data_IF_725892908790
#
_entry.id   IF_725892908790
#
_cell.length_a   1.000
_cell.length_b   1.000
_cell.length_c   1.000
_cell.angle_alpha   90.00
_cell.angle_beta   90.00
_cell.angle_gamma   90.00
#
_symmetry.space_group_name_H-M   'P 1'
#
loop_
_entity.id
_entity.type
_entity.pdbx_description
1 polymer ?
#
# COMPACT_ATOMS: atom_id res chain seq x y z
N UNK A 1 14.08 36.90 -2.79
CA UNK A 1 14.80 35.50 -2.57
C UNK A 1 15.99 35.40 -1.96
N UNK A 2 16.63 36.68 -2.47
CA UNK A 2 18.00 36.75 -2.09
C UNK A 2 18.42 36.25 -0.59
N UNK A 3 17.36 36.66 0.27
CA UNK A 3 17.75 37.19 1.93
C UNK A 3 18.31 35.53 2.26
N UNK A 4 17.12 34.37 1.28
CA UNK A 4 17.26 32.97 2.73
C UNK A 4 18.43 32.36 1.64
N UNK A 5 18.52 32.77 0.71
CA UNK A 5 20.18 32.04 -0.14
C UNK A 5 21.22 32.33 0.63
N UNK A 6 21.15 33.63 1.09
CA UNK A 6 22.40 33.99 1.72
C UNK A 6 22.63 33.80 3.30
N UNK A 7 21.59 33.59 3.66
CA UNK A 7 21.37 32.76 5.04
C UNK A 7 22.24 31.50 5.09
N UNK A 8 21.64 30.72 3.87
CA UNK A 8 22.11 29.23 3.50
C UNK A 8 23.64 29.09 3.68
N UNK A 9 23.68 30.53 2.60
CA UNK A 9 25.68 30.16 2.06
C UNK A 9 25.51 30.79 3.48
N UNK A 10 25.56 31.73 4.44
CA UNK A 10 26.57 31.87 5.67
C UNK A 10 26.26 30.86 6.64
N UNK A 11 25.36 30.00 6.54
CA UNK A 11 25.30 28.52 7.48
C UNK A 11 26.21 27.20 7.18
N UNK A 12 25.99 27.16 5.50
CA UNK A 12 27.06 26.47 5.22
C UNK A 12 28.49 26.65 5.51
N UNK A 13 28.94 27.84 5.56
CA UNK A 13 30.34 28.53 6.06
C UNK A 13 30.73 28.39 7.15
N UNK A 14 29.85 29.11 8.08
CA UNK A 14 29.79 28.64 9.61
C UNK A 14 29.63 27.42 10.09
N UNK A 15 28.74 26.25 9.73
CA UNK A 15 28.38 25.32 10.57
C UNK A 15 28.21 23.75 9.32
N UNK A 16 28.80 23.75 8.53
CA UNK A 16 28.47 22.54 7.34
C UNK A 16 27.32 21.33 8.22
N UNK A 17 27.66 21.12 8.98
CA UNK A 17 26.72 19.81 10.09
C UNK A 17 25.23 20.60 10.48
N UNK A 18 25.39 21.59 10.78
CA UNK A 18 24.36 22.39 11.09
C UNK A 18 23.50 22.36 9.67
N UNK A 19 24.01 22.91 8.56
CA UNK A 19 23.33 22.88 7.33
C UNK A 19 22.82 21.71 6.73
N UNK A 20 23.45 21.10 6.71
CA UNK A 20 23.39 18.86 6.66
C UNK A 20 21.94 18.98 7.19
N UNK A 21 21.92 18.98 8.84
CA UNK A 21 20.79 18.79 9.51
C UNK A 21 19.26 19.09 8.89
N UNK A 22 19.68 20.78 8.21
CA UNK A 22 18.29 21.61 7.70
C UNK A 22 17.56 20.98 6.55
N UNK A 23 18.81 21.37 5.81
CA UNK A 23 19.29 21.11 4.09
C UNK A 23 19.27 19.88 3.60
N UNK A 24 19.74 18.91 4.43
CA UNK A 24 20.11 17.71 3.46
C UNK A 24 19.12 17.40 2.74
N UNK A 25 17.97 17.37 3.58
CA UNK A 25 16.84 16.36 2.40
C UNK A 25 16.75 17.08 1.37
N UNK A 26 16.70 18.22 0.98
CA UNK A 26 16.52 19.33 -0.49
C UNK A 26 18.18 18.99 -0.91
N UNK A 27 18.95 18.32 -1.03
CA UNK A 27 20.14 18.08 -1.35
C UNK A 27 20.03 16.85 -2.68
N UNK A 28 20.65 16.90 -3.63
CA UNK A 28 20.88 15.62 -4.88
C UNK A 28 22.35 15.06 -4.20
N UNK A 29 22.03 14.02 -4.79
CA UNK A 29 23.48 12.69 -4.64
C UNK A 29 24.54 13.46 -4.68
N UNK A 30 24.67 14.41 -6.40
CA UNK A 30 25.72 15.11 -6.69
C UNK A 30 26.31 15.84 -5.43
N UNK A 31 25.61 17.03 -4.99
CA UNK A 31 25.91 17.76 -3.78
C UNK A 31 26.49 16.80 -2.41
N UNK A 32 25.88 15.78 -2.27
CA UNK A 32 26.48 15.06 -0.93
C UNK A 32 28.21 14.50 -1.39
N UNK A 33 28.79 14.35 -2.59
CA UNK A 33 29.99 14.39 -2.74
C UNK A 33 31.50 15.52 -2.46
N UNK A 34 30.66 16.62 -2.53
CA UNK A 34 31.16 17.86 -1.71
C UNK A 34 31.61 17.86 -0.12
N UNK A 35 30.43 17.48 0.58
CA UNK A 35 30.64 17.20 2.14
C UNK A 35 31.32 15.46 2.06
N UNK A 36 31.39 14.97 1.69
CA UNK A 36 32.33 13.32 1.63
C UNK A 36 33.94 13.71 1.71
N UNK A 37 34.36 14.90 1.18
CA UNK A 37 35.55 15.32 1.28
C UNK A 37 36.05 16.49 2.54
N UNK A 38 35.09 16.50 3.27
CA UNK A 38 34.91 18.01 4.21
C UNK A 38 36.29 16.75 5.82
N UNK A 39 36.98 17.77 6.39
CA UNK A 39 37.76 17.52 7.27
C UNK A 39 36.80 16.98 8.83
N UNK A 40 35.95 17.25 8.86
CA UNK A 40 35.08 17.49 9.78
C UNK A 40 34.34 15.73 10.17
N UNK A 41 34.42 14.95 10.87
CA UNK A 41 33.94 13.38 10.90
C UNK A 41 32.38 13.67 10.85
N UNK A 42 31.70 14.58 11.70
CA UNK A 42 30.43 14.94 11.69
C UNK A 42 29.81 15.44 10.16
N UNK A 43 30.32 16.00 9.83
CA UNK A 43 29.62 16.29 8.37
C UNK A 43 30.18 15.26 7.35
N UNK A 44 30.93 14.09 7.33
CA UNK A 44 31.11 13.09 6.77
C UNK A 44 29.97 12.45 7.01
N UNK A 45 29.99 12.03 8.38
CA UNK A 45 28.68 10.72 8.87
C UNK A 45 27.72 11.58 8.33
N UNK A 46 27.33 12.60 8.63
CA UNK A 46 25.47 13.09 8.35
C UNK A 46 25.41 12.87 6.95
N UNK A 47 26.45 13.46 5.59
CA UNK A 47 26.63 13.10 4.43
C UNK A 47 26.37 12.04 3.95
N UNK A 48 26.53 11.35 4.86
CA UNK A 48 27.19 9.44 4.49
C UNK A 48 25.21 8.63 5.00
N UNK A 49 25.00 8.77 6.22
CA UNK A 49 23.30 8.75 6.38
C UNK A 49 22.53 9.38 5.33
N UNK A 50 22.94 10.84 4.85
CA UNK A 50 21.61 11.08 3.57
C UNK A 50 21.66 10.25 2.49
N UNK A 51 23.06 10.04 2.12
CA UNK A 51 23.35 8.97 1.02
C UNK A 51 22.47 7.93 0.83
N UNK A 52 23.13 7.17 1.94
CA UNK A 52 22.00 5.93 2.71
C UNK A 52 20.34 6.18 2.71
N UNK A 53 19.99 7.43 3.07
CA UNK A 53 18.66 7.64 2.99
C UNK A 53 18.16 7.54 1.38
N UNK A 54 18.99 8.11 0.78
CA UNK A 54 18.77 8.29 -0.67
C UNK A 54 18.48 7.15 -1.65
N UNK A 55 19.61 6.43 -1.79
CA UNK A 55 19.95 4.95 -2.13
C UNK A 55 18.65 3.76 -1.43
N UNK A 56 18.26 4.09 -0.04
CA UNK A 56 17.04 3.29 0.19
C UNK A 56 15.63 3.76 -0.37
N UNK A 57 15.71 4.88 -0.46
CA UNK A 57 14.51 5.62 -1.22
C UNK A 57 14.27 5.33 -2.87
N UNK A 58 15.08 5.42 -3.41
CA UNK A 58 15.30 5.15 -4.95
C UNK A 58 15.35 3.58 -5.17
N UNK A 59 15.86 3.04 -4.39
CA UNK A 59 15.82 1.23 -4.42
C UNK A 59 14.28 1.20 -4.25
N UNK A 60 13.59 1.33 -3.37
CA UNK A 60 12.10 1.04 -2.87
C UNK A 60 11.23 1.93 -3.70
N UNK A 61 11.58 3.02 -3.94
CA UNK A 61 10.88 3.58 -5.90
C UNK A 61 11.25 2.37 -6.53
N UNK A 62 12.20 2.31 -7.14
CA UNK A 62 12.23 0.95 -8.73
C UNK A 62 11.57 -0.21 -7.74
N UNK A 63 11.87 -0.66 -6.84
CA UNK A 63 11.41 -1.99 -6.38
C UNK A 63 9.76 -1.49 -6.55
N UNK A 64 9.45 -0.71 -5.90
CA UNK A 64 7.67 -0.27 -6.33
C UNK A 64 7.10 -0.53 -7.97
N UNK A 65 8.51 0.23 -8.12
CA UNK A 65 7.96 0.66 -9.86
C UNK A 65 7.57 -1.20 -10.91
N UNK A 66 9.27 -1.29 -10.09
CA UNK A 66 9.10 -3.07 -10.91
C UNK A 66 7.97 -3.90 -10.62
N UNK A 67 7.54 -3.51 -9.60
CA UNK A 67 6.32 -4.86 -8.77
C UNK A 67 5.03 -3.69 -9.79
N UNK A 68 5.11 -2.68 -9.80
CA UNK A 68 3.71 -2.30 -11.02
C UNK A 68 3.81 -2.56 -11.99
N UNK A 69 5.12 -2.76 -13.19
CA UNK A 69 5.21 -3.37 -14.06
C UNK A 69 4.79 -4.80 -13.95
N UNK A 70 5.11 -5.56 -13.20
CA UNK A 70 4.75 -6.89 -12.46
C UNK A 70 2.99 -7.10 -12.62
N UNK A 71 3.02 -6.22 -11.97
CA UNK A 71 1.35 -5.73 -11.54
C UNK A 71 0.61 -5.99 -12.69
N UNK A 72 0.84 -4.82 -13.79
CA UNK A 72 0.28 -4.69 -14.96
C UNK A 72 0.41 -5.98 -15.95
N UNK A 73 1.21 -7.13 -15.54
CA UNK A 73 1.72 -8.46 -16.78
C UNK A 73 0.39 -8.91 -15.98
N UNK A 74 0.59 -9.03 -14.86
CA UNK A 74 -0.13 -10.49 -14.29
C UNK A 74 -1.82 -9.43 -14.43
N UNK A 75 -1.99 -8.48 -14.37
CA UNK A 75 -3.79 -8.53 -14.94
C UNK A 75 -4.17 -8.74 -15.93
N UNK A 76 -3.22 -8.52 -16.76
CA UNK A 76 -3.26 -8.41 -18.42
C UNK A 76 -3.28 -10.26 -18.98
N UNK A 77 -2.68 -10.99 -17.99
CA UNK A 77 -2.83 -12.31 -17.45
C UNK A 77 -4.05 -13.26 -17.67
N UNK A 78 -4.54 -12.48 -16.06
CA UNK A 78 -5.99 -12.73 -15.34
C UNK A 78 -5.66 -13.90 -15.12
N UNK A 79 -4.90 -14.56 -14.32
CA UNK A 79 -4.73 -15.39 -13.67
C UNK A 79 -4.51 -15.19 -11.93
N UNK A 80 -3.37 -14.45 -11.95
CA UNK A 80 -3.37 -14.58 -10.52
C UNK A 80 -4.21 -12.71 -9.87
N UNK A 81 -4.77 -12.24 -10.35
CA UNK A 81 -5.70 -11.00 -10.01
C UNK A 81 -6.95 -11.19 -10.02
N UNK A 82 -7.23 -12.50 -10.51
CA UNK A 82 -8.55 -13.48 -10.32
C UNK A 82 -9.47 -13.22 -9.35
N UNK A 83 -10.92 -13.39 -9.14
CA UNK A 83 -11.52 -12.29 -7.72
C UNK A 83 -11.39 -13.79 -6.90
N UNK A 84 -11.05 -14.68 -7.61
CA UNK A 84 -10.85 -16.54 -7.22
C UNK A 84 -9.84 -16.95 -5.86
N UNK A 85 -8.67 -16.24 -6.77
CA UNK A 85 -7.31 -16.60 -6.42
C UNK A 85 -7.19 -15.83 -5.24
N UNK A 86 -7.65 -13.84 -5.13
CA UNK A 86 -7.87 -12.64 -4.33
C UNK A 86 -8.68 -13.63 -3.07
N UNK A 87 -9.55 -13.98 -3.34
CA UNK A 87 -10.26 -14.46 -2.18
C UNK A 87 -9.78 -15.56 -1.18
N UNK A 88 -9.05 -16.95 -2.60
CA UNK A 88 -8.30 -17.83 -1.24
C UNK A 88 -7.19 -17.01 -0.52
N UNK A 89 -6.16 -16.21 -1.17
CA UNK A 89 -5.43 -15.41 -0.23
C UNK A 89 -5.51 -14.63 0.93
N UNK A 90 -7.19 -13.64 0.67
CA UNK A 90 -6.99 -12.85 2.12
C UNK A 90 -8.90 -13.06 1.86
N UNK A 91 -8.94 -14.06 2.61
CA UNK A 91 -10.89 -14.34 2.84
C UNK A 91 -11.28 -13.75 3.72
N UNK A 92 -10.62 -13.28 4.42
CA UNK A 92 -11.49 -12.67 6.02
C UNK A 92 -11.52 -11.39 4.81
N UNK A 93 -10.39 -10.38 4.21
CA UNK A 93 -10.72 -9.28 3.27
C UNK A 93 -11.59 -9.04 2.69
N UNK A 94 -11.77 -10.44 1.84
CA UNK A 94 -12.97 -10.84 0.62
C UNK A 94 -13.85 -10.86 1.56
N UNK A 95 -14.25 -11.36 2.62
CA UNK A 95 -15.31 -11.20 3.11
C UNK A 95 -16.69 -9.81 3.75
N UNK A 96 -15.47 -9.25 4.26
CA UNK A 96 -15.80 -8.12 4.99
C UNK A 96 -16.15 -6.94 3.69
N UNK A 97 -15.41 -6.80 2.33
CA UNK A 97 -16.14 -6.38 1.54
C UNK A 97 -17.16 -6.66 0.61
N UNK A 98 -16.87 -8.07 -0.01
CA UNK A 98 -17.83 -8.48 -0.67
C UNK A 98 -18.61 -9.54 -0.51
N UNK A 99 -18.20 -11.06 0.41
CA UNK A 99 -18.63 -11.94 0.32
C UNK A 99 -19.60 -11.67 1.39
N UNK A 100 -19.66 -11.32 2.43
CA UNK A 100 -20.65 -10.57 3.32
C UNK A 100 -22.19 -9.99 2.95
N UNK A 101 -22.05 -9.30 1.37
CA UNK A 101 -23.16 -8.47 0.97
C UNK A 101 -23.82 -9.03 -0.49
N UNK A 102 -23.20 -10.86 -0.28
CA UNK A 102 -23.61 -11.17 -1.65
C UNK A 102 -24.94 -12.28 -1.04
N UNK A 103 -26.12 -12.00 -2.07
CA UNK A 103 -27.18 -12.88 -1.30
C UNK A 103 -26.87 -14.71 -1.88
N UNK A 104 -27.72 -15.53 -1.24
CA UNK A 104 -27.54 -17.12 -1.73
C UNK A 104 -27.72 -17.25 -2.82
N UNK A 105 -28.49 -16.66 -3.79
CA UNK A 105 -28.50 -17.28 -5.16
C UNK A 105 -27.20 -16.68 -6.18
N UNK A 106 -27.29 -15.46 -5.47
CA UNK A 106 -25.12 -14.68 -5.87
C UNK A 106 -23.97 -15.84 -5.77
N UNK A 107 -24.23 -16.24 -4.70
CA UNK A 107 -22.98 -17.44 -3.96
C UNK A 107 -22.99 -18.90 -5.12
N UNK A 108 -24.53 -19.24 -4.85
CA UNK A 108 -24.93 -20.64 -5.26
C UNK A 108 -24.06 -19.96 -7.21
N UNK A 109 -24.58 -19.18 -7.53
CA UNK A 109 -24.24 -19.14 -9.64
C UNK A 109 -22.83 -18.56 -9.54
N UNK A 110 -21.68 -18.28 -8.34
CA UNK A 110 -20.33 -17.76 -8.15
C UNK A 110 -19.83 -19.27 -7.98
N UNK A 111 -20.48 -20.33 -6.92
CA UNK A 111 -20.18 -21.76 -6.93
C UNK A 111 -19.97 -22.58 -8.05
N UNK A 112 -21.63 -22.12 -8.72
CA UNK A 112 -21.63 -23.24 -10.44
C UNK A 112 -20.91 -22.53 -11.53
N UNK A 113 -20.29 -21.44 -11.25
CA UNK A 113 -19.22 -20.60 -12.71
C UNK A 113 -18.02 -21.28 -12.24
N UNK A 114 -17.57 -21.30 -10.90
CA UNK A 114 -16.17 -21.86 -10.42
C UNK A 114 -16.33 -23.72 -10.40
N UNK A 115 -17.83 -24.07 -10.80
CA UNK A 115 -17.60 -25.45 -10.95
C UNK A 115 -17.73 -25.93 -13.23
N UNK A 116 -17.82 -25.16 -13.49
CA UNK A 116 -18.38 -25.55 -14.83
C UNK A 116 -17.80 -26.33 -15.65
N UNK A 117 -16.77 -26.78 -15.62
CA UNK A 117 -15.90 -27.70 -16.41
C UNK A 117 -15.46 -29.33 -16.09
N UNK A 118 -15.90 -29.62 -15.22
CA UNK A 118 -15.50 -30.89 -14.55
C UNK A 118 -16.94 -31.74 -14.58
N UNK A 119 -16.43 -32.77 -14.49
CA UNK A 119 -17.66 -34.21 -14.24
C UNK A 119 -17.70 -34.14 -12.62
N UNK A 120 -18.70 -33.92 -11.73
CA UNK A 120 -18.77 -33.75 -10.56
C UNK A 120 -18.70 -35.30 -10.16
N UNK A 121 -17.33 -35.92 -9.59
CA UNK A 121 -16.97 -36.79 -9.18
C UNK A 121 -16.79 -36.65 -7.47
N UNK A 122 -16.63 -37.82 -7.28
CA UNK A 122 -16.62 -37.93 -5.12
C UNK A 122 -15.07 -36.81 -4.92
N UNK A 123 -14.21 -37.25 -5.80
CA UNK A 123 -12.89 -36.74 -5.79
C UNK A 123 -13.05 -35.21 -5.36
N UNK A 124 -13.87 -35.03 -6.76
CA UNK A 124 -13.74 -33.33 -6.67
C UNK A 124 -14.70 -32.89 -5.73
N UNK A 125 -15.74 -33.23 -5.17
CA UNK A 125 -16.01 -33.05 -4.01
C UNK A 125 -15.19 -32.84 -2.48
N UNK A 126 -14.53 -33.94 -2.70
CA UNK A 126 -13.69 -33.85 -1.22
C UNK A 126 -12.64 -32.84 -1.32
N UNK A 127 -12.20 -32.64 -3.20
CA UNK A 127 -11.11 -31.42 -3.34
C UNK A 127 -11.71 -30.05 -2.51
N UNK A 128 -12.85 -30.04 -3.17
CA UNK A 128 -13.76 -28.61 -3.03
C UNK A 128 -14.35 -28.38 -1.61
N UNK A 129 -13.92 -29.68 -0.51
CA UNK A 129 -14.38 -29.08 0.67
C UNK A 129 -13.29 -28.81 1.82
N UNK A 130 -12.22 -29.63 1.07
CA UNK A 130 -11.09 -29.54 1.84
C UNK A 130 -10.13 -27.89 0.93
N UNK A 131 -10.42 -27.44 0.16
CA UNK A 131 -9.88 -25.94 -0.27
C UNK A 131 -10.76 -25.26 0.58
N UNK A 132 -12.18 -25.41 0.76
CA UNK A 132 -13.41 -24.89 1.73
C UNK A 132 -12.87 -24.41 2.66
N UNK A 133 -12.55 -25.54 3.52
CA UNK A 133 -11.79 -25.80 4.95
C UNK A 133 -10.46 -24.77 5.39
N UNK A 134 -9.83 -25.27 3.93
CA UNK A 134 -8.58 -23.97 4.41
C UNK A 134 -9.01 -22.60 4.73
N UNK A 135 -9.86 -22.47 3.38
CA UNK A 135 -10.19 -20.73 3.12
C UNK A 135 -10.64 -20.54 4.88
N UNK A 136 -11.80 -21.49 4.84
CA UNK A 136 -12.19 -20.53 6.23
C UNK A 136 -11.95 -21.09 7.70
N UNK A 137 -10.80 -21.78 7.57
CA UNK A 137 -9.67 -21.66 8.37
C UNK A 137 -8.22 -20.50 8.76
N UNK A 138 -8.35 -20.32 7.24
CA UNK A 138 -7.37 -19.24 6.88
C UNK A 138 -8.07 -17.78 7.85
N UNK A 139 -9.38 -17.57 7.29
CA UNK A 139 -10.37 -16.46 7.39
C UNK A 139 -10.63 -16.07 8.74
N UNK A 140 -10.49 -17.47 9.53
CA UNK A 140 -11.11 -17.40 10.71
C UNK A 140 -9.63 -16.88 12.15
N UNK A 141 -8.43 -17.47 11.15
CA UNK A 141 -7.20 -17.37 11.76
C UNK A 141 -6.97 -15.93 11.89
N UNK A 142 -7.06 -14.91 10.70
CA UNK A 142 -7.16 -13.19 10.16
C UNK A 142 -7.98 -13.22 10.82
N UNK A 143 -9.14 -13.31 11.42
CA UNK A 143 -10.08 -13.12 12.26
C UNK A 143 -9.69 -12.66 14.20
N UNK A 144 -9.00 -13.68 14.04
CA UNK A 144 -8.29 -13.67 16.09
C UNK A 144 -7.27 -12.49 15.33
N UNK A 145 -6.19 -12.55 14.35
CA UNK A 145 -5.31 -11.55 14.28
C UNK A 145 -5.74 -9.93 14.88
N UNK A 146 -6.56 -10.33 13.97
CA UNK A 146 -7.16 -8.70 14.12
C UNK A 146 -8.19 -8.11 15.28
N UNK A 147 -8.94 -9.68 16.11
CA UNK A 147 -9.35 -8.74 17.16
C UNK A 147 -8.35 -8.69 17.97
N UNK A 148 -7.07 -9.58 18.49
CA UNK A 148 -6.43 -9.30 19.48
C UNK A 148 -5.34 -8.16 19.02
N UNK A 149 -5.39 -7.17 18.20
CA UNK A 149 -4.59 -6.55 18.09
C UNK A 149 -5.28 -5.58 18.14
N UNK A 150 -6.74 -5.31 18.65
CA UNK A 150 -7.94 -4.79 18.83
C UNK A 150 -8.27 -4.60 20.62
N UNK A 151 -8.03 -5.63 20.96
CA UNK A 151 -8.15 -6.10 22.37
C UNK A 151 -6.94 -5.80 23.32
N UNK A 152 -5.81 -5.06 22.88
CA UNK A 152 -4.47 -5.12 23.57
C UNK A 152 -4.99 -3.23 23.91
N UNK A 153 -5.59 -2.50 23.30
CA UNK A 153 -5.39 -0.75 23.70
C UNK A 153 -6.88 -0.35 24.81
N UNK A 154 -7.49 -1.58 25.46
CA UNK A 154 -9.20 -1.65 25.68
C UNK A 154 -8.87 -2.07 27.37
N UNK A 155 -7.80 -2.01 28.10
CA UNK A 155 -8.20 -2.50 29.37
C UNK A 155 -8.18 -1.62 30.64
N UNK A 156 -9.35 -0.96 30.18
CA UNK A 156 -10.01 -0.32 31.06
C UNK A 156 -11.67 -0.34 31.12
N UNK A 157 -12.00 -1.47 31.33
CA UNK A 157 -13.40 -1.24 31.96
C UNK A 157 -13.67 -2.61 32.20
N UNK A 158 -13.24 -3.50 32.40
CA UNK A 158 -13.48 -5.32 32.11
C UNK A 158 -14.98 -5.22 33.55
N UNK A 159 -15.21 -4.22 34.34
CA UNK A 159 -16.60 -4.98 35.34
C UNK A 159 -17.86 -4.62 35.33
N UNK A 160 -18.08 -3.93 34.34
CA UNK A 160 -19.41 -3.75 34.34
C UNK A 160 -20.48 -4.60 33.21
N UNK A 161 -19.60 -5.65 32.40
CA UNK A 161 -20.28 -6.25 31.17
C UNK A 161 -21.23 -7.44 31.53
N UNK A 162 -20.62 -7.85 32.84
CA UNK A 162 -21.31 -9.80 32.81
C UNK A 162 -22.16 -9.46 32.70
N UNK A 163 -23.91 -9.00 32.71
CA UNK A 163 -25.11 -9.21 33.10
C UNK A 163 -25.93 -9.02 31.55
N UNK A 164 -25.40 -8.62 30.83
CA UNK A 164 -26.70 -8.45 29.50
C UNK A 164 -26.46 -9.29 28.43
N UNK A 165 -26.67 -10.23 28.27
CA UNK A 165 -27.45 -10.49 26.64
C UNK A 165 -26.43 -11.52 26.53
N UNK A 166 -26.57 -12.39 26.34
CA UNK A 166 -26.99 -13.80 24.99
C UNK A 166 -28.27 -13.32 24.51
N UNK A 167 -28.57 -12.73 23.61
CA UNK A 167 -29.02 -12.10 22.71
C UNK A 167 -29.13 -12.32 21.42
N UNK A 168 -29.50 -12.97 20.38
CA UNK A 168 -28.92 -13.39 18.81
C UNK A 168 -29.14 -11.62 18.75
N UNK A 169 -27.45 -11.13 17.96
CA UNK A 169 -27.31 -10.45 16.94
C UNK A 169 -27.52 -11.35 15.36
N UNK A 170 -29.01 -11.55 15.13
CA UNK A 170 -29.14 -11.81 13.22
C UNK A 170 -28.65 -10.30 12.88
N UNK A 171 -27.37 -10.43 12.58
CA UNK A 171 -26.73 -9.34 11.52
C UNK A 171 -28.04 -9.05 10.48
N UNK A 172 -28.49 -7.73 10.77
CA UNK A 172 -29.74 -7.52 9.43
C UNK A 172 -29.00 -7.42 8.34
N UNK A 173 -28.92 -8.48 7.30
CA UNK A 173 -28.49 -8.01 5.92
C UNK A 173 -28.86 -6.90 5.80
N UNK A 174 -28.10 -6.04 5.37
CA UNK A 174 -27.84 -4.94 4.63
C UNK A 174 -27.69 -4.76 3.43
N UNK A 175 -28.76 -4.23 2.75
CA UNK A 175 -29.20 -4.59 1.31
C UNK A 175 -28.39 -3.41 0.36
N UNK A 176 -27.44 -4.34 0.11
CA UNK A 176 -26.69 -2.90 -0.74
C UNK A 176 -27.47 -2.74 -2.10
N UNK A 177 -26.90 -1.39 -2.75
CA UNK A 177 -27.37 -1.30 -4.32
C UNK A 177 -26.22 -2.37 -5.17
N UNK A 178 -26.87 -2.32 -6.49
CA UNK A 178 -25.52 -3.01 -7.39
C UNK A 178 -24.43 -1.83 -7.84
N UNK A 179 -24.54 -0.67 -7.42
CA UNK A 179 -23.27 0.06 -7.62
C UNK A 179 -23.06 0.28 -6.41
N UNK A 180 -22.76 0.50 -4.97
CA UNK A 180 -21.97 -0.33 -3.78
C UNK A 180 -21.64 -1.52 -3.87
N UNK A 181 -22.23 -2.56 -4.05
CA UNK A 181 -21.26 -3.93 -4.31
C UNK A 181 -19.86 -3.62 -5.51
N UNK A 182 -20.50 -3.25 -7.02
CA UNK A 182 -19.04 -2.83 -7.12
C UNK A 182 -17.81 -2.31 -7.15
N UNK A 183 -18.39 -1.01 -6.29
CA UNK A 183 -17.50 -0.44 -5.45
C UNK A 183 -16.47 -0.82 -4.42
N UNK A 184 -17.17 -2.14 -3.71
CA UNK A 184 -16.76 -2.66 -2.87
C UNK A 184 -15.63 -3.58 -3.49
N UNK A 185 -16.18 -4.46 -4.35
CA UNK A 185 -15.17 -4.99 -5.02
C UNK A 185 -14.03 -4.45 -5.87
N UNK A 186 -14.25 -3.51 -6.47
CA UNK A 186 -12.84 -2.61 -6.93
C UNK A 186 -12.05 -2.09 -5.74
N UNK A 187 -12.83 -1.67 -4.50
CA UNK A 187 -12.14 -1.43 -3.20
C UNK A 187 -10.85 -2.67 -2.80
N UNK A 188 -11.92 -3.83 -2.91
CA UNK A 188 -11.10 -5.18 -2.97
C UNK A 188 -9.93 -5.63 -3.39
N UNK A 189 -10.14 -5.11 -4.63
CA UNK A 189 -9.19 -5.32 -5.74
C UNK A 189 -7.87 -4.64 -5.41
N UNK A 190 -8.47 -2.83 -4.86
CA UNK A 190 -7.37 -1.71 -4.71
C UNK A 190 -6.68 -2.18 -3.60
N UNK A 191 -6.94 -3.24 -2.47
CA UNK A 191 -6.32 -3.12 -1.74
C UNK A 191 -5.08 -4.41 -1.92
N UNK A 192 -5.62 -5.16 -2.54
CA UNK A 192 -5.12 -6.43 -3.13
C UNK A 192 -3.68 -6.20 -4.12
N UNK A 193 -4.00 -5.08 -4.31
CA UNK A 193 -3.01 -4.38 -5.43
C UNK A 193 -2.14 -3.71 -4.65
N UNK A 194 -2.32 -2.80 -3.69
CA UNK A 194 -1.69 -1.82 -2.48
C UNK A 194 -0.75 -3.05 -2.03
N UNK A 195 -1.11 -4.42 -1.43
CA UNK A 195 -0.32 -5.14 -0.58
C UNK A 195 0.59 -5.94 -1.27
N UNK A 196 -0.11 -6.03 -2.52
CA UNK A 196 1.15 -7.04 -4.13
C UNK A 196 2.00 -5.55 -4.47
N UNK A 197 2.38 -4.56 -4.36
CA UNK A 197 3.15 -3.17 -4.47
C UNK A 197 4.12 -3.33 -3.24
N UNK A 198 3.29 -3.05 -1.71
CA UNK A 198 4.33 -3.09 -0.74
C UNK A 198 5.06 -4.52 -0.57
N UNK A 199 4.71 -5.45 -1.06
CA UNK A 199 5.11 -6.65 -1.22
C UNK A 199 5.41 -7.49 0.31
N UNK A 200 3.73 -7.45 0.26
CA UNK A 200 3.04 -8.22 1.89
C UNK A 200 2.19 -9.78 1.54
N UNK A 201 2.82 -10.02 0.23
CA UNK A 201 1.65 -11.04 -0.24
C UNK A 201 3.06 -12.23 -0.03
N UNK A 202 2.63 -13.13 0.69
CA UNK A 202 3.52 -14.05 1.12
C UNK A 202 3.66 -15.43 -0.17
N UNK A 203 2.82 -15.64 -0.60
CA UNK A 203 2.85 -16.70 -1.75
C UNK A 203 3.43 -16.03 -3.18
N UNK A 204 3.98 -15.08 -2.97
CA UNK A 204 4.62 -14.44 -3.88
C UNK A 204 6.10 -14.53 -4.20
N UNK A 205 6.68 -14.97 -5.05
CA UNK A 205 8.22 -14.69 -5.74
C UNK A 205 8.85 -12.95 -5.54
N UNK A 206 8.74 -12.00 -4.54
CA UNK A 206 9.24 -10.87 -4.82
C UNK A 206 10.85 -10.59 -5.33
N UNK A 207 11.61 -11.51 -4.90
CA UNK A 207 13.09 -11.15 -5.45
C UNK A 207 13.30 -11.27 -7.12
N UNK A 208 12.01 -12.31 -7.41
CA UNK A 208 12.31 -12.20 -9.28
C UNK A 208 12.26 -11.13 -9.56
N UNK A 209 11.06 -10.08 -9.29
CA UNK A 209 10.70 -8.70 -10.01
C UNK A 209 11.43 -7.57 -9.22
N UNK A 210 12.08 -8.06 -8.29
CA UNK A 210 12.64 -6.97 -7.56
C UNK A 210 14.20 -6.38 -8.32
N UNK A 211 14.47 -7.64 -8.38
CA UNK A 211 15.99 -7.84 -9.35
C UNK A 211 15.85 -7.67 -10.29
N UNK A 212 15.07 -7.56 -11.16
CA UNK A 212 15.09 -7.81 -12.75
C UNK A 212 14.38 -6.88 -13.56
N UNK A 213 15.85 -6.10 -14.30
CA UNK A 213 15.43 -4.94 -14.79
C UNK A 213 14.65 -4.59 -16.08
N UNK A 214 14.36 -6.22 -16.55
CA UNK A 214 13.22 -6.01 -17.63
C UNK A 214 11.64 -5.60 -17.36
N UNK A 215 11.37 -5.08 -15.72
CA UNK A 215 10.41 -4.28 -14.63
C UNK A 215 10.99 -3.27 -15.14
N UNK A 216 11.90 -2.68 -15.56
CA UNK A 216 12.11 -0.92 -15.36
C UNK A 216 11.79 -0.34 -16.25
N UNK A 217 10.22 0.20 -16.85
CA UNK A 217 9.56 0.94 -17.13
C UNK A 217 10.01 1.95 -17.56
N UNK A 218 10.06 2.63 -18.63
CA UNK A 218 10.73 3.80 -19.03
C UNK A 218 9.64 5.02 -19.08
N UNK A 219 8.20 4.34 -19.34
CA UNK A 219 7.20 5.25 -19.28
C UNK A 219 6.82 5.71 -17.55
N UNK A 220 7.12 4.88 -16.25
CA UNK A 220 7.14 5.07 -15.47
C UNK A 220 7.64 6.00 -14.79
N UNK A 221 8.94 6.14 -15.22
CA UNK A 221 10.17 6.73 -14.72
C UNK A 221 10.12 7.92 -15.32
N UNK A 222 9.49 8.21 -16.41
CA UNK A 222 9.49 9.90 -17.27
C UNK A 222 8.16 10.03 -16.19
N UNK A 223 6.84 9.61 -16.18
CA UNK A 223 5.63 10.20 -15.10
C UNK A 223 6.43 10.49 -13.62
N UNK A 224 7.14 9.70 -13.14
CA UNK A 224 7.61 9.92 -11.78
C UNK A 224 8.26 10.94 -11.61
N UNK A 225 9.12 11.14 -12.69
CA UNK A 225 10.42 12.18 -12.76
C UNK A 225 8.78 14.10 -13.20
N UNK A 226 7.67 13.62 -14.02
CA UNK A 226 7.16 14.63 -14.09
C UNK A 226 6.18 14.64 -12.82
N UNK A 227 5.80 13.76 -12.28
CA UNK A 227 4.93 14.17 -10.88
C UNK A 227 6.03 15.09 -9.84
N UNK A 228 7.34 14.24 -10.04
CA UNK A 228 8.22 15.32 -8.80
C UNK A 228 8.60 16.81 -9.08
N UNK A 229 8.53 17.11 -11.23
CA UNK A 229 8.58 18.16 -11.20
C UNK A 229 7.38 19.47 -10.42
N UNK A 230 5.81 18.73 -10.31
CA UNK A 230 4.57 19.38 -10.11
C UNK A 230 4.42 19.29 -8.82
N UNK A 231 5.30 18.22 -7.95
CA UNK A 231 4.78 18.91 -6.58
C UNK A 231 6.17 19.38 -5.94
N UNK A 232 7.13 19.93 -6.81
CA UNK A 232 8.40 21.15 -6.63
C UNK A 232 7.51 22.18 -6.92
N UNK A 233 7.26 22.52 -8.18
CA UNK A 233 6.35 23.76 -8.64
C UNK A 233 4.87 24.23 -7.78
N UNK A 234 4.04 23.49 -7.06
CA UNK A 234 3.16 23.54 -6.08
C UNK A 234 3.71 23.82 -5.16
N UNK A 235 4.91 24.09 -4.55
CA UNK A 235 5.73 24.12 -3.28
C UNK A 235 5.87 25.44 -3.18
N UNK A 236 6.56 25.51 -4.63
CA UNK A 236 6.80 27.09 -4.78
C UNK A 236 5.76 28.28 -5.05
N UNK A 237 4.45 27.85 -5.68
CA UNK A 237 3.55 28.77 -5.79
C UNK A 237 2.84 29.42 -4.49
N UNK A 238 3.66 29.12 -3.35
CA UNK A 238 2.29 29.40 -1.69
C UNK A 238 2.81 30.99 -1.82
N UNK A 239 2.86 31.74 -3.00
CA UNK A 239 2.40 33.37 -3.12
C UNK A 239 0.77 33.64 -2.75
N UNK A 240 0.06 33.38 -1.68
CA UNK A 240 -0.81 33.75 -1.89
C UNK A 240 -1.18 35.47 -1.66
N UNK A 241 -1.29 35.61 -3.05
CA UNK A 241 -1.55 37.25 -3.31
C UNK A 241 -3.01 37.27 -3.15
N UNK A 242 -3.30 37.25 -2.08
CA UNK A 242 -4.64 38.14 -1.62
C UNK A 242 -4.27 39.20 -1.72
N UNK A 243 -4.64 39.82 -3.14
CA UNK A 243 -4.50 41.42 -2.59
C UNK A 243 -6.04 41.61 -3.56
N UNK A 244 -7.32 41.51 -2.69
CA UNK A 244 -8.54 41.73 -3.15
C UNK A 244 -8.12 43.38 -3.09
N UNK A 245 -8.03 44.36 -4.23
CA UNK A 245 -8.14 45.50 -4.66
C UNK A 245 -9.64 45.47 -5.47
N UNK A 246 -10.93 46.10 -4.17
CA UNK A 246 -11.89 46.37 -5.33
C UNK A 246 -11.27 47.95 -6.13
N UNK A 247 -11.38 48.29 -7.20
CA UNK A 247 -11.42 49.21 -8.08
C UNK A 247 -13.24 49.73 -7.38
N UNK A 248 -13.15 51.08 -7.09
CA UNK A 248 -14.61 51.64 -7.46
C UNK A 248 -14.09 52.94 -7.88
#
# INVERSE_FOLDING_TARGET
MEDKRSLAEDLLQKSPSGFLMRFGRFLNECHLDYFSSSDDPEVREHARQLKITYCHGNKRLQQRNRRYEALLRLEAEGTYFSEAEMEKREPLLYHQLVGQYLTEKEKLVKNRQSKSNVIPTFSNFLIDKMERDEVTALRNSQLEAENESRWGDDWIDAEKAVKEKKKHKRKKKVHLSAKEKVLLVEEFKSLMYSKFLNGLEPDFNYEEVDSNSDYDSMNIKSQDEEDKYFDEESCSSNVCTDTGVEDY
#
